data_IF_156990042603
#
_entry.id   IF_156990042603
#
_cell.length_a   1.000
_cell.length_b   1.000
_cell.length_c   1.000
_cell.angle_alpha   90.00
_cell.angle_beta   90.00
_cell.angle_gamma   90.00
#
_symmetry.space_group_name_H-M   'P 1'
#
loop_
_entity.id
_entity.type
_entity.pdbx_description
1 polymer ?
#
# COMPACT_ATOMS: atom_id res chain seq x y z
N UNK A 1 9.34 -5.32 -7.63
CA UNK A 1 9.86 -6.91 -7.16
C UNK A 1 11.13 -6.64 -6.74
N UNK A 2 11.39 -8.11 -6.25
CA UNK A 2 12.59 -8.02 -5.21
C UNK A 2 12.80 -9.57 -5.40
N UNK A 3 14.15 -10.57 -5.57
CA UNK A 3 14.84 -11.35 -5.60
C UNK A 3 15.55 -11.95 -3.97
N UNK A 4 15.63 -12.40 -3.24
CA UNK A 4 15.87 -13.63 -2.43
C UNK A 4 16.47 -14.46 -2.55
N UNK A 5 18.06 -14.42 -2.61
CA UNK A 5 18.87 -15.53 -2.25
C UNK A 5 19.10 -15.80 -0.79
N UNK A 6 18.78 -17.42 -0.71
CA UNK A 6 19.46 -17.82 0.72
C UNK A 6 19.68 -18.93 0.61
N UNK A 7 20.63 -19.69 2.15
CA UNK A 7 20.29 -21.27 1.94
C UNK A 7 19.28 -21.96 2.08
N UNK A 8 18.91 -23.21 2.14
CA UNK A 8 17.91 -24.03 2.01
C UNK A 8 17.50 -23.62 3.83
N UNK A 9 18.13 -23.54 5.03
CA UNK A 9 17.84 -23.42 6.27
C UNK A 9 17.44 -22.07 6.26
N UNK A 10 17.54 -20.82 5.52
CA UNK A 10 16.84 -19.54 6.03
C UNK A 10 15.51 -19.77 4.89
N UNK A 11 15.29 -20.54 4.31
CA UNK A 11 13.98 -20.17 3.51
C UNK A 11 12.78 -19.88 4.20
N UNK A 12 12.53 -20.37 5.80
CA UNK A 12 11.47 -20.06 6.17
C UNK A 12 11.42 -18.49 6.78
N UNK A 13 12.25 -18.30 7.49
CA UNK A 13 13.10 -16.78 8.14
C UNK A 13 12.87 -15.90 7.02
N UNK A 14 13.01 -16.37 5.73
CA UNK A 14 13.18 -14.78 4.74
C UNK A 14 11.49 -15.07 4.42
N UNK A 15 11.00 -16.22 4.27
CA UNK A 15 9.12 -15.69 4.07
C UNK A 15 8.75 -15.18 4.85
N UNK A 16 8.77 -15.29 6.56
CA UNK A 16 8.39 -14.78 7.94
C UNK A 16 8.72 -13.35 7.27
N UNK A 17 9.66 -12.73 7.00
CA UNK A 17 9.98 -11.90 6.99
C UNK A 17 9.39 -10.90 5.52
N UNK A 18 9.10 -11.65 4.67
CA UNK A 18 8.97 -11.04 3.50
C UNK A 18 6.91 -10.66 3.58
N UNK A 19 6.36 -11.65 4.40
CA UNK A 19 4.99 -11.60 4.96
C UNK A 19 4.94 -10.48 5.95
N UNK A 20 5.76 -10.65 7.12
CA UNK A 20 5.75 -9.42 7.89
C UNK A 20 6.08 -8.16 7.09
N UNK A 21 6.20 -7.62 6.11
CA UNK A 21 7.14 -6.56 5.70
C UNK A 21 5.67 -6.85 4.81
N UNK A 22 5.00 -7.84 4.36
CA UNK A 22 3.55 -7.11 3.44
C UNK A 22 2.50 -6.85 4.43
N UNK A 23 2.37 -7.43 5.69
CA UNK A 23 1.43 -6.86 6.76
C UNK A 23 1.33 -5.95 7.35
N UNK A 24 2.96 -5.39 7.54
CA UNK A 24 3.37 -4.02 8.28
C UNK A 24 2.54 -2.81 7.00
N UNK A 25 2.58 -3.00 5.52
CA UNK A 25 2.32 -2.37 4.45
C UNK A 25 0.77 -2.19 4.38
N UNK A 26 0.32 -3.33 4.26
CA UNK A 26 -1.32 -3.35 4.89
C UNK A 26 -1.62 -2.64 5.71
N UNK A 27 -1.40 -2.36 6.98
CA UNK A 27 -1.52 -2.51 8.30
C UNK A 27 -1.69 -0.67 8.46
N UNK A 28 -0.11 -0.50 7.79
CA UNK A 28 -0.19 1.33 7.48
C UNK A 28 -1.16 2.24 6.31
N UNK A 29 -1.91 1.15 5.64
CA UNK A 29 -2.60 1.58 4.56
C UNK A 29 -3.99 1.07 5.02
N UNK A 30 -4.01 1.00 6.10
CA UNK A 30 -5.62 0.44 6.73
C UNK A 30 -6.31 -0.43 6.07
N UNK A 31 -5.91 -1.23 5.33
CA UNK A 31 -6.40 -2.23 4.71
C UNK A 31 -6.45 -3.51 5.80
N UNK A 32 -7.54 -3.53 6.27
CA UNK A 32 -8.71 -4.66 7.65
C UNK A 32 -9.11 -5.87 6.96
N UNK A 33 -9.21 -6.15 5.43
CA UNK A 33 -10.04 -7.11 5.09
C UNK A 33 -8.95 -7.15 4.12
N UNK A 34 -8.54 -8.61 4.41
CA UNK A 34 -7.67 -9.61 3.41
C UNK A 34 -7.72 -10.55 3.74
N UNK A 35 -7.70 -11.90 2.86
CA UNK A 35 -7.17 -12.81 2.93
C UNK A 35 -6.01 -13.72 2.14
N UNK A 36 -5.55 -14.16 2.80
CA UNK A 36 -4.01 -15.11 2.83
C UNK A 36 -4.59 -16.11 1.85
N UNK A 37 -3.78 -16.43 0.85
CA UNK A 37 -4.01 -17.86 -0.17
C UNK A 37 -2.49 -18.82 -0.26
N UNK A 38 -3.08 -20.12 -0.07
CA UNK A 38 -1.76 -20.96 0.07
C UNK A 38 -1.97 -21.82 -1.91
N UNK A 39 -0.78 -20.81 -2.37
CA UNK A 39 -0.86 -21.87 -3.39
C UNK A 39 -0.07 -22.70 -3.99
N UNK A 40 -0.56 -23.70 -3.97
CA UNK A 40 -0.15 -24.94 -4.50
C UNK A 40 -0.64 -25.55 -5.68
N UNK A 41 0.52 -26.95 -5.92
CA UNK A 41 0.73 -27.32 -7.32
C UNK A 41 -1.16 -28.36 -7.14
N UNK A 42 -1.17 -28.25 -8.88
CA UNK A 42 -2.44 -29.49 -8.81
C UNK A 42 -1.97 -30.77 -9.11
N UNK A 43 -1.99 -32.02 -8.50
CA UNK A 43 -1.59 -33.15 -8.80
C UNK A 43 -1.71 -34.07 -9.74
N UNK A 44 -2.84 -33.14 -10.99
CA UNK A 44 -3.16 -33.80 -11.61
C UNK A 44 -2.72 -32.93 -13.08
N UNK A 45 -2.01 -31.97 -12.75
CA UNK A 45 -1.51 -30.91 -13.94
C UNK A 45 -0.12 -31.59 -14.06
N UNK A 46 0.23 -30.95 -15.47
CA UNK A 46 2.15 -31.40 -16.17
C UNK A 46 2.66 -29.96 -16.22
N UNK A 47 1.95 -29.30 -15.66
CA UNK A 47 2.76 -27.67 -15.90
C UNK A 47 3.87 -27.12 -15.02
N UNK A 48 3.90 -28.12 -13.84
CA UNK A 48 4.87 -27.83 -12.84
C UNK A 48 6.45 -28.23 -13.22
N UNK A 49 7.27 -27.81 -13.03
CA UNK A 49 8.80 -27.65 -13.49
C UNK A 49 9.16 -28.29 -11.86
N UNK A 50 10.36 -29.27 -12.03
CA UNK A 50 11.64 -29.55 -10.87
C UNK A 50 10.75 -30.69 -10.23
N UNK A 51 11.64 -31.45 -9.37
CA UNK A 51 11.77 -32.32 -8.83
C UNK A 51 10.40 -32.52 -7.48
N UNK A 52 9.00 -33.69 -7.97
CA UNK A 52 8.50 -33.70 -6.64
C UNK A 52 8.69 -33.32 -5.07
N UNK A 53 9.89 -33.69 -4.73
CA UNK A 53 10.27 -33.84 -3.66
C UNK A 53 10.73 -32.53 -2.92
N UNK A 54 11.46 -31.45 -3.80
CA UNK A 54 11.49 -29.85 -3.85
C UNK A 54 10.16 -29.39 -3.69
N UNK A 55 9.01 -29.62 -4.60
CA UNK A 55 7.36 -29.22 -4.45
C UNK A 55 7.10 -29.51 -2.74
N UNK A 56 7.03 -30.42 -2.50
CA UNK A 56 6.82 -31.45 -1.04
C UNK A 56 7.27 -30.17 0.22
N UNK A 57 8.56 -30.15 -0.04
CA UNK A 57 9.44 -29.28 0.83
C UNK A 57 8.98 -27.61 0.81
N UNK A 58 8.65 -27.78 -0.23
CA UNK A 58 8.39 -25.79 -0.94
C UNK A 58 7.06 -25.39 0.28
N UNK A 59 6.08 -26.46 -0.55
CA UNK A 59 4.75 -26.49 0.22
C UNK A 59 4.50 -26.52 2.10
N UNK A 60 5.15 -27.49 2.51
CA UNK A 60 5.29 -27.78 3.95
C UNK A 60 6.49 -26.73 4.42
N UNK A 61 6.71 -26.03 3.80
CA UNK A 61 7.90 -24.54 4.27
C UNK A 61 6.68 -23.36 4.57
N UNK A 62 6.22 -23.01 3.07
CA UNK A 62 4.68 -22.09 3.41
C UNK A 62 4.32 -22.11 4.22
N UNK A 63 3.28 -23.71 4.60
CA UNK A 63 2.33 -24.13 5.32
C UNK A 63 2.86 -23.96 6.46
N UNK A 64 4.15 -24.27 7.07
CA UNK A 64 4.65 -24.33 8.63
C UNK A 64 4.56 -22.49 8.79
N UNK A 65 5.38 -21.60 7.59
CA UNK A 65 5.36 -20.42 8.05
C UNK A 65 3.74 -19.78 8.32
N UNK A 66 3.17 -20.14 7.59
CA UNK A 66 1.73 -19.30 7.75
C UNK A 66 0.99 -19.78 8.80
N UNK A 67 0.86 -21.37 9.20
CA UNK A 67 0.57 -21.61 10.28
C UNK A 67 1.43 -20.72 11.76
N UNK A 68 2.72 -20.80 11.58
CA UNK A 68 3.17 -20.08 13.23
C UNK A 68 3.28 -18.97 12.58
N UNK A 69 2.78 -17.92 12.15
CA UNK A 69 2.51 -16.64 11.80
C UNK A 69 0.78 -16.14 11.94
N UNK A 70 -0.16 -17.34 12.58
CA UNK A 70 -1.47 -17.34 12.50
C UNK A 70 -1.66 -16.43 11.95
N UNK A 71 -1.90 -16.76 10.23
CA UNK A 71 -2.18 -15.93 8.86
C UNK A 71 -3.77 -16.27 8.66
N UNK A 72 -4.47 -15.20 8.75
CA UNK A 72 -6.20 -15.23 8.17
C UNK A 72 -6.09 -16.14 6.69
N UNK A 73 -7.10 -17.28 6.52
CA UNK A 73 -7.31 -17.28 5.21
C UNK A 73 -6.39 -19.08 4.99
N UNK A 74 -6.06 -19.14 5.65
CA UNK A 74 -4.52 -20.19 4.82
C UNK A 74 -4.59 -21.54 4.34
N UNK A 75 -6.26 -21.85 3.47
CA UNK A 75 -6.25 -22.73 3.07
C UNK A 75 -5.76 -22.99 1.73
N UNK A 76 -4.76 -24.12 1.33
CA UNK A 76 -4.47 -24.80 0.29
C UNK A 76 -5.65 -24.77 -1.05
N UNK A 77 -5.21 -24.18 -1.96
CA UNK A 77 -5.72 -24.02 -3.19
C UNK A 77 -4.87 -24.68 -3.89
N UNK A 78 -5.19 -25.77 -4.52
CA UNK A 78 -4.50 -26.64 -5.41
C UNK A 78 -4.57 -25.66 -6.60
N UNK A 79 -3.85 -26.01 -7.94
CA UNK A 79 -4.06 -24.97 -9.14
C UNK A 79 -3.43 -23.83 -9.49
N UNK A 80 -3.24 -23.04 -7.84
CA UNK A 80 -3.14 -21.66 -8.32
C UNK A 80 -1.40 -20.97 -7.82
N UNK A 81 -0.51 -22.41 -7.88
CA UNK A 81 0.76 -22.02 -7.29
C UNK A 81 1.17 -21.60 -8.86
N UNK A 82 2.32 -21.36 -8.70
CA UNK A 82 3.45 -20.65 -9.95
C UNK A 82 3.93 -22.29 -10.88
N UNK A 83 4.69 -21.89 -12.13
CA UNK A 83 4.86 -23.21 -12.67
C UNK A 83 5.97 -23.66 -12.30
N UNK A 84 6.78 -23.19 -11.45
CA UNK A 84 8.23 -23.36 -10.98
C UNK A 84 8.09 -23.29 -9.06
N UNK A 85 7.27 -23.06 -8.44
CA UNK A 85 7.21 -23.47 -7.01
C UNK A 85 5.66 -22.97 -6.29
N UNK A 86 5.55 -22.82 -5.20
CA UNK A 86 4.23 -22.86 -4.39
C UNK A 86 4.37 -20.73 -3.72
N UNK A 87 3.29 -20.30 -3.85
CA UNK A 87 3.53 -19.05 -3.63
C UNK A 87 2.58 -19.04 -2.20
N UNK A 88 2.77 -17.99 -1.38
CA UNK A 88 1.77 -17.35 -0.91
C UNK A 88 0.72 -15.93 -0.93
N UNK A 89 -0.14 -15.69 -1.65
CA UNK A 89 -0.70 -14.45 -1.77
C UNK A 89 -1.57 -14.11 -1.02
N UNK A 90 -1.39 -12.32 -0.96
CA UNK A 90 -2.34 -11.68 -0.32
C UNK A 90 -3.63 -11.07 -1.32
N UNK A 91 -5.12 -11.57 -0.71
CA UNK A 91 -6.08 -11.54 -1.63
C UNK A 91 -7.11 -10.29 -1.03
N UNK A 92 -6.86 -9.58 -1.67
CA UNK A 92 -8.21 -8.63 -1.02
C UNK A 92 -9.16 -8.06 -1.83
N UNK A 93 -10.24 -7.53 -1.45
CA UNK A 93 -11.73 -7.33 -2.45
C UNK A 93 -11.63 -5.79 -3.05
N UNK A 94 -12.03 -5.42 -4.11
CA UNK A 94 -12.29 -4.46 -4.44
C UNK A 94 -13.69 -3.58 -4.02
N UNK A 95 -14.22 -2.15 -4.44
CA UNK A 95 -15.34 -1.85 -3.70
C UNK A 95 -16.60 -2.58 -4.41
N UNK A 96 -16.42 -3.49 -6.33
CA UNK A 96 -17.43 -4.20 -6.39
C UNK A 96 -17.01 -5.43 -5.94
N UNK A 97 -16.48 -5.97 -4.86
CA UNK A 97 -16.50 -7.16 -4.41
C UNK A 97 -15.50 -8.70 -5.46
N UNK A 98 -14.18 -7.62 -6.26
CA UNK A 98 -13.71 -8.59 -7.04
C UNK A 98 -12.87 -8.95 -6.06
N UNK A 99 -11.86 -10.02 -6.52
CA UNK A 99 -10.70 -10.67 -5.59
C UNK A 99 -9.31 -9.52 -6.79
N UNK A 100 -8.52 -9.46 -5.93
CA UNK A 100 -7.74 -8.42 -6.39
C UNK A 100 -5.83 -9.58 -5.37
N UNK A 101 -5.39 -10.44 -6.42
CA UNK A 101 -4.06 -10.68 -5.63
C UNK A 101 -2.95 -9.75 -5.70
N UNK A 102 -2.66 -8.49 -5.16
CA UNK A 102 -1.80 -7.84 -4.10
C UNK A 102 -0.26 -8.21 -3.92
N UNK A 103 -0.18 -8.87 -2.91
CA UNK A 103 1.22 -9.11 -2.74
C UNK A 103 1.44 -10.66 -3.50
N UNK A 104 2.72 -11.16 -2.90
CA UNK A 104 3.03 -12.21 -3.64
C UNK A 104 4.76 -12.54 -2.76
N UNK A 105 4.31 -13.74 -1.97
CA UNK A 105 6.03 -14.57 -2.03
C UNK A 105 6.24 -15.93 -2.38
N UNK A 106 6.93 -16.24 -3.44
CA UNK A 106 6.97 -17.47 -4.40
C UNK A 106 8.66 -18.05 -4.04
N UNK A 107 8.22 -19.15 -3.69
CA UNK A 107 9.67 -19.95 -3.63
C UNK A 107 9.95 -20.52 -4.76
N UNK A 108 11.44 -21.05 -5.41
CA UNK A 108 11.60 -20.77 -6.57
C UNK A 108 12.96 -21.95 -6.22
N UNK A 109 13.44 -23.08 -6.51
CA UNK A 109 13.91 -24.09 -6.48
C UNK A 109 14.52 -24.13 -8.03
N UNK A 110 13.78 -24.16 -9.06
CA UNK A 110 14.33 -24.39 -10.51
C UNK A 110 14.97 -23.22 -10.88
N UNK A 111 14.66 -21.80 -11.11
CA UNK A 111 15.75 -20.82 -11.38
C UNK A 111 17.30 -21.02 -11.14
N UNK A 112 17.26 -21.42 -9.47
CA UNK A 112 18.79 -21.67 -9.65
C UNK A 112 19.37 -23.31 -9.97
N UNK A 113 18.49 -24.27 -10.43
CA UNK A 113 18.99 -25.33 -10.56
C UNK A 113 19.88 -24.82 -11.57
N UNK A 114 20.81 -26.47 -12.29
CA UNK A 114 21.82 -26.42 -12.71
C UNK A 114 21.41 -26.61 -14.15
N UNK A 115 19.83 -27.35 -14.34
CA UNK A 115 19.57 -27.15 -15.41
C UNK A 115 18.82 -25.85 -15.99
N UNK A 116 18.85 -24.82 -15.00
CA UNK A 116 18.54 -23.31 -15.31
C UNK A 116 19.70 -22.52 -15.36
N UNK A 117 19.95 -21.83 -14.02
CA UNK A 117 21.15 -20.60 -14.38
C UNK A 117 22.69 -21.04 -13.78
N UNK A 118 22.72 -22.19 -12.73
CA UNK A 118 23.44 -23.64 -12.20
C UNK A 118 23.98 -22.18 -11.32
N UNK A 119 23.22 -21.66 -10.33
CA UNK A 119 23.87 -21.02 -9.20
C UNK A 119 23.96 -21.59 -7.87
N UNK A 120 25.28 -20.86 -7.80
CA UNK A 120 26.23 -21.50 -6.75
C UNK A 120 27.04 -20.72 -5.38
N UNK A 121 26.67 -20.87 -4.04
CA UNK A 121 27.54 -20.50 -3.13
C UNK A 121 28.44 -21.59 -2.27
N UNK A 122 29.34 -20.78 -2.04
CA UNK A 122 30.03 -21.47 -1.14
C UNK A 122 29.86 -21.99 0.57
N UNK A 123 29.72 -23.13 0.89
CA UNK A 123 29.11 -23.32 2.79
C UNK A 123 29.97 -23.17 3.46
N UNK A 124 29.75 -23.71 4.23
CA UNK A 124 30.68 -23.52 5.56
C UNK A 124 31.70 -24.87 5.56
N UNK A 125 30.91 -26.09 4.77
CA UNK A 125 31.83 -27.41 3.89
C UNK A 125 33.03 -26.62 3.28
N UNK A 126 33.03 -25.60 3.21
CA UNK A 126 34.03 -25.25 2.16
C UNK A 126 33.64 -25.84 0.44
N UNK A 127 32.12 -26.49 0.23
CA UNK A 127 31.21 -27.09 -0.68
C UNK A 127 30.80 -25.98 -1.60
N UNK A 128 30.60 -26.21 -2.92
CA UNK A 128 29.38 -25.88 -3.75
C UNK A 128 28.08 -26.17 -3.19
N UNK A 129 27.50 -25.09 -2.76
CA UNK A 129 25.92 -25.43 -2.21
C UNK A 129 24.68 -24.31 -3.40
N UNK A 130 23.97 -24.92 -3.52
CA UNK A 130 22.73 -24.32 -4.47
C UNK A 130 21.84 -23.51 -3.53
N UNK A 131 21.84 -22.01 -3.91
CA UNK A 131 21.04 -21.04 -2.97
C UNK A 131 19.29 -21.61 -3.54
N UNK A 132 18.43 -21.16 -2.72
CA UNK A 132 16.91 -20.99 -2.91
C UNK A 132 16.30 -19.34 -3.09
N UNK A 133 15.96 -19.64 -4.35
CA UNK A 133 15.60 -18.15 -4.69
C UNK A 133 13.94 -17.98 -4.30
N UNK A 134 13.74 -16.37 -3.42
CA UNK A 134 12.31 -16.19 -2.95
C UNK A 134 12.39 -14.98 -3.91
N UNK A 135 11.20 -14.99 -4.78
CA UNK A 135 10.58 -13.80 -5.63
C UNK A 135 9.15 -13.35 -4.73
N UNK A 136 9.67 -11.59 -4.34
CA UNK A 136 8.57 -10.83 -3.27
C UNK A 136 8.01 -9.60 -4.47
N UNK A 137 6.37 -9.18 -4.27
CA UNK A 137 6.51 -8.21 -4.32
C UNK A 137 5.27 -7.68 -3.77
N UNK A 138 5.48 -7.06 -2.80
CA UNK A 138 4.84 -7.32 -1.41
C UNK A 138 3.35 -5.74 -2.10
N UNK A 139 3.33 -4.69 -3.22
CA UNK A 139 2.54 -4.26 -3.63
C UNK A 139 2.07 -4.50 -4.86
N UNK A 140 2.31 -5.65 -5.54
CA UNK A 140 1.92 -6.07 -6.82
C UNK A 140 3.03 -5.45 -7.95
N UNK A 141 2.15 -4.85 -9.02
CA UNK A 141 2.18 -3.78 -10.00
C UNK A 141 2.08 -2.72 -9.62
N UNK A 142 2.57 -1.36 -9.47
CA UNK A 142 2.52 -0.14 -9.61
C UNK A 142 1.24 0.19 -9.69
N UNK A 143 0.49 -0.17 -11.23
CA UNK A 143 -0.65 0.34 -11.62
C UNK A 143 -2.05 -0.16 -10.99
N UNK A 144 -1.83 -1.46 -10.28
CA UNK A 144 -2.75 -2.32 -9.89
C UNK A 144 -3.11 -1.42 -8.69
N UNK A 145 -1.97 -1.51 -7.97
CA UNK A 145 -1.70 -1.09 -6.41
C UNK A 145 -2.29 0.40 -6.35
N UNK A 146 -2.25 1.34 -7.04
CA UNK A 146 -2.95 2.59 -7.35
C UNK A 146 -4.74 2.82 -7.79
N UNK A 147 -4.72 1.68 -8.51
CA UNK A 147 -5.93 1.51 -8.79
C UNK A 147 -6.99 1.00 -7.70
N UNK A 148 -7.07 -0.02 -6.58
CA UNK A 148 -7.24 -0.51 -5.68
C UNK A 148 -6.74 0.56 -4.57
N UNK A 149 -5.73 1.35 -4.33
CA UNK A 149 -5.86 2.52 -3.56
C UNK A 149 -6.94 3.83 -3.42
N UNK A 150 -7.12 3.76 -4.93
CA UNK A 150 -8.53 4.47 -4.90
C UNK A 150 -9.62 4.18 -4.87
N UNK A 151 -9.62 2.61 -5.31
CA UNK A 151 -10.94 2.44 -4.66
C UNK A 151 -11.45 2.33 -3.24
N UNK A 152 -10.45 1.71 -2.69
CA UNK A 152 -9.87 1.77 -1.17
C UNK A 152 -10.63 2.98 -0.08
N UNK A 153 -9.83 4.37 -1.00
CA UNK A 153 -10.24 5.52 -0.31
C UNK A 153 -11.32 6.50 -0.54
N UNK A 154 -11.69 5.81 -1.66
CA UNK A 154 -13.12 6.33 -2.46
C UNK A 154 -12.14 7.78 -3.05
N UNK A 155 -11.08 7.87 -3.60
CA UNK A 155 -10.40 8.80 -4.53
C UNK A 155 -9.97 9.39 -2.91
N UNK A 156 -10.10 10.00 -1.74
CA UNK A 156 -10.44 10.67 -0.30
C UNK A 156 -8.84 10.42 0.20
N UNK A 157 -7.87 10.39 -0.11
CA UNK A 157 -6.48 9.71 0.01
C UNK A 157 -6.42 10.54 1.28
N UNK A 158 -5.09 9.92 1.99
CA UNK A 158 -4.84 10.37 3.74
C UNK A 158 -3.51 11.67 3.24
N UNK A 159 -3.42 12.40 4.06
CA UNK A 159 -2.59 13.63 4.23
C UNK A 159 -1.52 13.44 3.10
N UNK A 160 -0.37 11.81 3.71
CA UNK A 160 0.85 11.94 3.18
C UNK A 160 0.20 11.33 1.57
N UNK A 161 -0.41 10.95 1.38
CA UNK A 161 -0.58 9.77 -0.27
C UNK A 161 -1.52 11.04 -0.99
N UNK A 162 -2.20 12.04 -0.52
CA UNK A 162 -2.95 12.92 -1.53
C UNK A 162 -2.19 13.76 -2.41
N UNK A 163 -2.01 13.91 -3.62
CA UNK A 163 -1.73 14.62 -4.70
C UNK A 163 -1.32 15.82 -4.34
N UNK A 164 -2.77 16.90 -4.27
CA UNK A 164 -2.33 18.06 -2.93
C UNK A 164 -2.82 17.59 -1.84
N UNK A 165 -2.19 18.06 -0.88
CA UNK A 165 -2.35 18.26 0.55
C UNK A 165 -2.93 18.87 1.29
N UNK A 166 -2.51 20.16 0.77
CA UNK A 166 -2.90 21.55 1.25
C UNK A 166 -3.34 22.47 0.07
N UNK A 167 -4.44 23.06 0.25
CA UNK A 167 -4.82 24.13 -0.59
C UNK A 167 -5.21 25.42 -0.17
N UNK A 168 -4.22 26.65 -0.35
CA UNK A 168 -4.29 27.95 0.32
C UNK A 168 -5.37 28.61 -0.32
N UNK A 169 -6.29 28.86 0.43
CA UNK A 169 -7.76 29.72 -0.14
C UNK A 169 -6.79 31.49 0.54
N UNK A 170 -6.85 32.28 -0.45
CA UNK A 170 -6.94 33.92 -0.12
C UNK A 170 -8.86 33.82 0.02
N UNK A 171 -8.79 34.77 0.83
CA UNK A 171 -10.24 35.77 1.07
C UNK A 171 -11.15 36.54 0.31
N UNK A 172 -9.78 37.03 -0.40
CA UNK A 172 -9.84 38.10 -1.76
C UNK A 172 -8.96 38.54 -2.27
N UNK A 173 -8.85 39.29 -3.29
CA UNK A 173 -7.51 39.40 -3.99
C UNK A 173 -6.36 40.41 -3.55
N UNK A 174 -6.94 41.18 -2.13
CA UNK A 174 -5.93 41.40 -1.45
C UNK A 174 -5.00 40.99 -0.74
N UNK A 175 -5.24 39.31 -0.44
CA UNK A 175 -4.81 38.68 0.28
C UNK A 175 -3.61 37.67 -0.51
N UNK A 176 -3.80 38.01 -1.89
CA UNK A 176 -2.70 37.33 -2.86
C UNK A 176 -1.78 37.12 -2.82
N UNK A 177 -0.42 38.08 -2.18
CA UNK A 177 0.82 38.28 -1.73
C UNK A 177 0.68 37.61 -0.67
N UNK A 178 -0.14 37.36 0.64
CA UNK A 178 -0.11 36.60 1.83
C UNK A 178 0.02 34.87 1.55
N UNK A 179 -1.25 34.79 0.64
CA UNK A 179 -1.39 34.00 0.32
C UNK A 179 -0.33 32.92 -0.53
N UNK A 180 0.48 33.68 -1.18
CA UNK A 180 1.44 33.34 -1.85
C UNK A 180 2.90 32.51 -1.02
N UNK A 181 2.81 33.90 0.04
CA UNK A 181 3.94 33.68 0.90
C UNK A 181 3.81 32.04 1.99
N UNK A 182 2.57 31.99 2.51
CA UNK A 182 1.60 31.05 2.89
C UNK A 182 2.18 29.73 2.38
N UNK A 183 2.01 30.10 0.95
CA UNK A 183 2.01 28.66 0.27
C UNK A 183 3.35 28.29 -0.10
N UNK A 184 4.62 29.30 -0.51
CA UNK A 184 5.99 29.09 -0.62
C UNK A 184 6.32 28.31 1.38
N UNK A 185 5.96 28.41 2.46
CA UNK A 185 6.18 28.19 3.61
C UNK A 185 5.77 26.96 3.59
N UNK A 186 4.78 26.59 3.62
CA UNK A 186 4.25 25.11 3.30
C UNK A 186 5.18 24.23 2.02
N UNK A 187 5.19 24.93 1.28
CA UNK A 187 6.25 23.85 -0.10
C UNK A 187 7.49 23.96 0.65
N UNK A 188 8.50 24.74 1.22
CA UNK A 188 9.36 25.13 1.84
C UNK A 188 9.36 23.53 2.59
N UNK A 189 8.47 23.46 3.45
CA UNK A 189 8.08 22.59 4.48
C UNK A 189 8.14 21.06 4.52
N UNK A 190 7.63 20.68 2.88
CA UNK A 190 8.04 19.49 1.91
C UNK A 190 6.23 19.11 1.49
N UNK A 191 5.39 20.35 2.08
CA UNK A 191 4.33 19.74 1.33
C UNK A 191 4.07 19.89 0.22
N UNK A 192 2.85 19.14 -0.38
CA UNK A 192 2.09 19.55 -1.88
C UNK A 192 1.01 20.49 -1.73
N UNK A 193 1.52 21.42 -1.80
CA UNK A 193 0.74 22.60 -2.02
C UNK A 193 0.01 23.31 -3.17
N UNK A 194 -1.25 23.65 -3.16
CA UNK A 194 -1.99 24.34 -4.30
C UNK A 194 -2.54 25.64 -4.05
N UNK A 195 -2.66 26.81 -4.76
CA UNK A 195 -3.55 27.48 -4.35
C UNK A 195 -4.78 28.27 -5.22
N UNK A 196 -5.76 28.23 -4.65
CA UNK A 196 -6.76 28.98 -5.22
C UNK A 196 -7.18 30.04 -5.12
N UNK A 197 -6.58 30.99 -6.67
CA UNK A 197 -6.51 32.33 -6.98
C UNK A 197 -7.69 32.68 -7.68
N UNK A 198 -9.04 31.88 -7.47
CA UNK A 198 -10.28 32.15 -8.15
C UNK A 198 -10.62 33.59 -8.24
N UNK A 199 -11.44 34.34 -8.54
CA UNK A 199 -12.36 35.21 -8.23
C UNK A 199 -13.35 35.09 -8.02
N UNK A 200 -13.49 33.99 -7.16
CA UNK A 200 -14.86 33.11 -6.40
C UNK A 200 -15.24 33.53 -4.88
N UNK A 201 -16.31 33.83 -4.38
CA UNK A 201 -16.74 33.36 -3.15
C UNK A 201 -15.89 32.69 -2.69
N UNK A 202 -15.12 33.44 -0.74
CA UNK A 202 -14.81 32.04 -0.20
C UNK A 202 -15.61 30.40 -0.26
N UNK A 203 -17.42 30.81 0.58
CA UNK A 203 -17.83 29.17 0.44
C UNK A 203 -17.43 28.56 -0.93
N UNK A 204 -17.61 29.18 -2.01
CA UNK A 204 -17.76 28.23 -3.21
C UNK A 204 -16.24 27.66 -3.77
N UNK A 205 -15.19 28.33 -3.37
CA UNK A 205 -13.70 27.98 -3.08
C UNK A 205 -13.35 26.47 -2.13
N UNK A 206 -14.00 26.67 -1.15
CA UNK A 206 -14.09 25.95 -0.15
C UNK A 206 -14.93 24.41 -0.08
N UNK A 207 -16.01 24.49 -0.90
CA UNK A 207 -16.61 23.54 -1.54
C UNK A 207 -16.12 22.90 -2.72
N UNK A 208 -15.29 23.82 -3.58
CA UNK A 208 -14.13 22.96 -4.71
C UNK A 208 -13.16 22.52 -3.88
N UNK A 209 -12.36 22.98 -3.12
CA UNK A 209 -11.90 22.09 -2.43
C UNK A 209 -12.24 20.92 -2.03
N UNK A 210 -13.47 20.88 -1.29
CA UNK A 210 -14.19 19.51 -0.90
C UNK A 210 -14.51 18.57 -1.40
N UNK A 211 -14.87 18.82 -2.80
CA UNK A 211 -15.27 18.26 -4.01
C UNK A 211 -14.22 17.54 -4.65
N UNK A 212 -13.13 18.34 -4.61
CA UNK A 212 -11.77 18.15 -5.31
C UNK A 212 -11.01 16.90 -3.94
N UNK A 213 -11.85 16.80 -2.96
CA UNK A 213 -10.94 15.74 -1.21
C UNK A 213 -9.80 16.40 -0.98
N UNK A 214 -9.36 17.50 -0.97
CA UNK A 214 -8.25 18.07 -0.68
C UNK A 214 -8.26 17.96 1.05
N UNK A 215 -7.77 17.24 1.65
CA UNK A 215 -7.41 16.49 2.75
C UNK A 215 -7.13 18.24 3.64
N UNK A 216 -6.61 19.14 3.43
CA UNK A 216 -6.67 20.66 4.12
C UNK A 216 -6.52 21.55 3.64
N UNK A 217 -7.20 22.46 4.08
CA UNK A 217 -7.67 23.78 3.75
C UNK A 217 -7.16 25.11 4.78
N UNK A 218 -6.47 25.81 4.39
CA UNK A 218 -6.06 26.39 4.56
C UNK A 218 -6.23 28.34 4.24
N UNK A 219 -6.95 29.16 5.35
CA UNK A 219 -7.87 29.87 4.46
C UNK A 219 -7.10 31.33 5.07
N UNK A 220 -6.76 32.42 4.05
CA UNK A 220 -6.14 33.79 4.54
C UNK A 220 -6.53 34.79 3.97
N UNK A 221 -6.73 36.05 5.11
CA UNK A 221 -7.22 37.30 4.38
C UNK A 221 -6.62 38.67 5.19
N UNK A 222 -6.81 39.86 5.06
CA UNK A 222 -5.98 41.05 5.79
C UNK A 222 -5.51 40.83 7.25
N UNK A 223 -6.66 40.16 7.59
CA UNK A 223 -6.50 40.04 9.40
C UNK A 223 -5.26 39.07 9.81
N UNK A 224 -5.00 38.05 9.22
CA UNK A 224 -4.31 36.86 9.53
C UNK A 224 -2.77 37.09 9.05
N UNK A 225 -2.81 38.00 7.93
CA UNK A 225 -1.85 38.67 7.36
C UNK A 225 -1.23 40.05 8.46
N UNK A 226 -1.59 40.29 8.97
CA UNK A 226 -1.67 41.37 10.09
C UNK A 226 -0.89 40.59 11.54
N UNK A 227 -1.79 39.74 11.51
CA UNK A 227 -1.08 38.69 12.91
C UNK A 227 -0.24 37.39 12.59
N UNK A 228 0.20 37.07 11.20
CA UNK A 228 0.93 36.10 10.84
C UNK A 228 0.01 34.66 11.30
N UNK A 229 -1.03 34.71 11.36
CA UNK A 229 -2.02 33.74 11.22
C UNK A 229 -2.55 33.34 10.11
N UNK A 230 -3.23 32.22 10.28
CA UNK A 230 -4.16 31.52 9.02
C UNK A 230 -5.44 30.77 9.47
N UNK A 231 -6.15 30.14 9.03
CA UNK A 231 -7.46 29.50 9.42
C UNK A 231 -7.45 28.80 8.93
N UNK A 232 -7.14 26.82 9.09
CA UNK A 232 -7.02 25.99 9.49
C UNK A 232 -8.55 24.74 9.06
N UNK A 233 -8.44 24.16 7.83
CA UNK A 233 -9.65 23.24 7.72
C UNK A 233 -9.89 22.00 7.48
N UNK A 234 -10.14 21.33 7.81
CA UNK A 234 -9.80 19.90 7.45
C UNK A 234 -11.13 19.09 6.50
N UNK A 235 -10.79 18.65 6.07
CA UNK A 235 -11.83 17.72 5.26
C UNK A 235 -12.82 17.62 5.64
N UNK A 236 -12.61 16.80 7.19
CA UNK A 236 -13.56 16.16 7.93
C UNK A 236 -14.03 16.98 8.79
N UNK A 237 -13.14 16.91 9.53
CA UNK A 237 -13.21 17.71 11.15
C UNK A 237 -13.52 18.71 10.97
N UNK A 238 -13.58 19.97 9.57
CA UNK A 238 -13.93 20.83 9.19
C UNK A 238 -13.23 22.36 9.79
N UNK A 239 -13.74 23.80 10.46
CA UNK A 239 -12.70 24.54 10.83
C UNK A 239 -11.93 23.91 12.28
N UNK A 240 -11.10 24.07 11.77
CA UNK A 240 -10.48 23.77 13.05
C UNK A 240 -9.48 25.38 13.56
N UNK A 241 -10.18 26.10 13.07
CA UNK A 241 -9.60 28.05 13.97
C UNK A 241 -8.43 28.56 13.10
N UNK A 242 -8.63 29.62 13.94
CA UNK A 242 -7.31 30.44 13.47
C UNK A 242 -6.21 30.16 14.21
N UNK A 243 -4.78 29.71 13.53
CA UNK A 243 -3.58 29.88 14.31
C UNK A 243 -2.30 30.31 13.54
N UNK A 244 -1.09 30.10 14.82
CA UNK A 244 0.22 30.78 13.66
C UNK A 244 0.36 30.22 12.45
N UNK A 245 1.14 30.67 11.46
CA UNK A 245 1.52 29.56 10.23
C UNK A 245 2.37 28.67 10.78
N UNK A 246 3.09 28.94 11.72
CA UNK A 246 4.25 28.19 12.09
C UNK A 246 3.27 26.92 12.87
N UNK A 247 2.59 27.38 13.59
CA UNK A 247 1.64 25.80 13.92
C UNK A 247 1.18 25.04 13.31
N UNK A 248 0.47 25.60 12.13
CA UNK A 248 -0.21 25.05 10.97
C UNK A 248 0.92 24.19 10.64
N UNK A 249 1.88 24.51 10.18
CA UNK A 249 3.35 23.99 9.44
C UNK A 249 3.67 22.65 10.22
N UNK A 250 3.68 22.90 11.31
CA UNK A 250 4.02 21.91 12.30
C UNK A 250 2.90 20.82 12.46
N UNK A 251 1.96 21.16 12.81
CA UNK A 251 0.86 20.01 12.60
C UNK A 251 0.28 19.38 11.50
N UNK A 252 0.82 19.99 10.38
CA UNK A 252 0.65 18.97 8.85
C UNK A 252 1.93 18.26 8.54
N UNK A 253 3.42 18.80 9.16
CA UNK A 253 4.36 18.23 9.16
C UNK A 253 3.78 16.99 10.26
N UNK A 254 3.79 17.09 11.02
CA UNK A 254 3.98 15.54 12.04
C UNK A 254 2.57 14.80 11.79
N UNK A 255 1.91 15.08 11.36
CA UNK A 255 0.48 14.41 10.76
C UNK A 255 0.99 13.57 9.40
N UNK A 256 1.92 14.31 8.59
CA UNK A 256 2.78 13.59 6.98
C UNK A 256 3.47 12.70 7.49
N UNK A 257 3.98 13.19 8.60
CA UNK A 257 5.48 12.12 8.87
C UNK A 257 5.29 10.93 9.80
N UNK A 258 3.80 10.79 10.37
CA UNK A 258 3.41 9.76 10.88
C UNK A 258 2.38 8.56 10.46
N UNK A 259 2.11 9.65 8.56
CA UNK A 259 1.26 8.65 7.84
C UNK A 259 0.33 8.10 8.18
N UNK A 260 -0.20 8.86 9.08
CA UNK A 260 -2.14 8.82 9.75
C UNK A 260 -3.18 8.60 8.19
N UNK A 261 -3.46 7.44 9.09
CA UNK A 261 -4.86 7.21 8.40
C UNK A 261 -6.13 7.49 8.98
N UNK A 262 -6.75 9.00 9.08
CA UNK A 262 -7.57 9.37 10.07
C UNK A 262 -8.79 8.82 10.00
N UNK A 263 -9.20 8.23 8.60
CA UNK A 263 -10.50 8.14 8.62
C UNK A 263 -10.34 6.53 8.22
N UNK A 264 -10.80 5.61 8.77
CA UNK A 264 -11.10 4.01 7.94
C UNK A 264 -11.68 4.19 6.99
N UNK A 265 -11.26 3.51 5.76
CA UNK A 265 -11.52 2.94 4.84
C UNK A 265 -12.90 2.55 5.32
N UNK A 266 -14.28 2.85 4.85
CA UNK A 266 -15.37 1.88 4.50
C UNK A 266 -15.01 0.68 4.22
N UNK A 267 -15.06 -0.41 4.93
CA UNK A 267 -14.22 -1.77 4.68
C UNK A 267 -15.16 -2.01 3.08
N UNK A 268 -14.15 -2.63 2.16
CA UNK A 268 -14.68 -2.96 0.91
C UNK A 268 -15.26 -4.53 1.25
N UNK A 269 -17.29 -4.36 0.90
CA UNK A 269 -17.87 -5.16 1.11
C UNK A 269 -17.33 -6.56 1.54
N UNK A 270 -17.22 -6.89 2.65
CA UNK A 270 -17.00 -8.40 2.73
C UNK A 270 -18.25 -9.01 1.93
N UNK A 271 -18.16 -9.72 0.39
CA UNK A 271 -19.39 -9.98 -0.22
C UNK A 271 -19.75 -11.33 0.66
N UNK A 272 -21.39 -11.18 0.80
CA UNK A 272 -22.40 -12.23 1.45
C UNK A 272 -21.74 -13.51 0.77
N UNK A 273 -21.36 -14.77 1.53
CA UNK A 273 -21.87 -15.40 0.93
C UNK A 273 -22.89 -16.18 -0.07
N UNK A 274 -22.42 -16.73 -1.58
CA UNK A 274 -22.59 -18.01 -1.76
C UNK A 274 -22.81 -17.97 -3.26
N UNK A 275 -22.27 -19.06 -3.36
CA UNK A 275 -22.66 -19.98 -4.62
C UNK A 275 -22.06 -19.89 -6.09
N UNK A 276 -21.47 -20.37 -6.80
CA UNK A 276 -21.93 -21.19 -8.03
C UNK A 276 -21.59 -20.36 -9.06
N UNK A 277 -20.50 -20.75 -10.41
CA UNK A 277 -20.79 -19.95 -11.83
C UNK A 277 -19.66 -19.51 -12.36
N UNK A 278 -18.69 -20.41 -12.66
CA UNK A 278 -17.82 -20.02 -13.67
C UNK A 278 -18.08 -19.17 -14.73
N UNK A 279 -16.71 -18.24 -15.07
CA UNK A 279 -17.12 -18.63 -16.63
C UNK A 279 -15.85 -17.42 -16.75
N UNK A 280 -15.22 -18.19 -18.19
CA UNK A 280 -13.22 -17.87 -18.42
C UNK A 280 -13.12 -16.11 -19.03
N UNK A 281 -12.36 -15.78 -19.28
CA UNK A 281 -11.64 -14.80 -20.54
C UNK A 281 -11.66 -13.76 -19.68
#
# INVERSE_FOLDING_TARGET
DAHIFCTPEQVEQEVEGCIGFTLEVLEKLAFENFRVRLGFRDPASDKYVGPPERWDEAEAAIERVARRMNLPGCEPEPGEAAFYGPKIDFVINDSLGREWQLGTVQLDYNLPSGERFDLEYIGADNAKHRPVMIHRAPLGSMERFVGVLIEHFAGAFPLWLAPEQVRVIPVSEKSAAYAQAVKARLEAAGLRTGLDAAAEKLGAKIRTAQLDLIPMMVVCGPRDEAAGTVSLRDRVDGDLGAMSLEAAIERLRDENARRAVRHKPKPLAAAAGTAGGGDEY
#
